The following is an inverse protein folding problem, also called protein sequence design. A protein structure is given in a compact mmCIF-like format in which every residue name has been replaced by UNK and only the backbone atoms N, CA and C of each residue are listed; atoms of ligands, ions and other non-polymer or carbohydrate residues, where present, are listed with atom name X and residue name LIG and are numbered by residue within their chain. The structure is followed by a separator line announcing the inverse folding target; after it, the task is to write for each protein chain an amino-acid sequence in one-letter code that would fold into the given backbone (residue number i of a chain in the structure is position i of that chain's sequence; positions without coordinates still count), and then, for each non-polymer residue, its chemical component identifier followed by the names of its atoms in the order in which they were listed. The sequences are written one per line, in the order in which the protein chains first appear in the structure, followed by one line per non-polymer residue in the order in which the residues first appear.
data_IF_765527180001
#
_entry.id   IF_765527180001
#
_cell.length_a   1.000
_cell.length_b   1.000
_cell.length_c   1.000
_cell.angle_alpha   90.00
_cell.angle_beta   90.00
_cell.angle_gamma   90.00
#
_symmetry.space_group_name_H-M   'P 1'
#
loop_
_entity.id
_entity.type
_entity.pdbx_description
1 polymer ?
#
# COMPACT_ATOMS: atom_id res chain seq x y z
N UNK A 1 22.87 31.69 -17.77
CA UNK A 1 22.24 29.79 -17.88
C UNK A 1 21.45 29.72 -16.45
N UNK A 2 20.03 29.07 -16.50
CA UNK A 2 19.21 28.81 -15.99
C UNK A 2 19.57 27.13 -15.15
N UNK A 3 19.68 26.90 -13.82
CA UNK A 3 19.94 26.13 -13.43
C UNK A 3 18.85 24.50 -13.65
N UNK A 4 19.71 23.88 -14.10
CA UNK A 4 18.85 22.29 -14.61
C UNK A 4 18.10 22.01 -12.91
N UNK A 5 17.05 21.95 -12.80
CA UNK A 5 16.51 21.06 -11.94
C UNK A 5 16.78 19.67 -12.15
N UNK A 6 17.75 19.33 -11.12
CA UNK A 6 17.59 17.98 -10.76
C UNK A 6 16.41 17.46 -10.74
N UNK A 7 15.58 16.80 -11.97
CA UNK A 7 14.70 16.00 -11.51
C UNK A 7 14.62 14.76 -11.29
N UNK A 8 14.89 14.06 -10.24
CA UNK A 8 14.53 12.66 -9.63
C UNK A 8 13.42 12.37 -10.85
N UNK A 9 14.54 11.00 -11.30
CA UNK A 9 13.54 9.90 -12.07
C UNK A 9 12.44 9.53 -11.84
N UNK A 10 11.44 10.14 -12.65
CA UNK A 10 10.06 9.38 -12.48
C UNK A 10 9.96 8.19 -12.18
N UNK A 11 9.07 7.85 -10.82
CA UNK A 11 9.02 6.70 -10.22
C UNK A 11 7.94 5.72 -11.30
N UNK A 12 8.37 5.13 -12.21
CA UNK A 12 7.53 4.00 -13.56
C UNK A 12 5.93 3.89 -12.73
N UNK A 13 5.28 3.69 -13.87
CA UNK A 13 3.90 3.39 -13.33
C UNK A 13 4.05 2.38 -12.51
N UNK A 14 4.24 1.00 -12.94
CA UNK A 14 4.67 -0.48 -12.55
C UNK A 14 5.04 0.07 -11.46
N UNK A 15 6.10 0.56 -10.67
CA UNK A 15 6.93 0.89 -9.63
C UNK A 15 5.73 1.25 -8.54
N UNK A 16 4.95 2.11 -9.13
CA UNK A 16 3.82 3.04 -8.17
C UNK A 16 2.77 2.02 -8.22
N UNK A 17 2.19 1.22 -9.11
CA UNK A 17 1.27 0.55 -8.78
C UNK A 17 1.92 -1.04 -8.17
N UNK A 18 3.14 -1.10 -7.74
CA UNK A 18 4.12 -2.10 -6.98
C UNK A 18 3.73 -1.81 -5.20
N UNK A 19 3.97 -0.34 -5.42
CA UNK A 19 3.97 0.02 -4.03
C UNK A 19 2.90 0.30 -3.39
N UNK A 20 1.67 0.91 -3.82
CA UNK A 20 0.13 1.28 -3.68
C UNK A 20 -0.21 -0.61 -3.31
N UNK A 21 -0.03 -1.28 -4.32
CA UNK A 21 -0.47 -2.58 -3.85
C UNK A 21 -0.01 -3.28 -2.71
N UNK A 22 1.41 -3.13 -2.87
CA UNK A 22 2.09 -3.54 -1.52
C UNK A 22 1.42 -2.89 -0.17
N UNK A 23 1.38 -1.97 -0.13
CA UNK A 23 0.89 -1.14 1.60
C UNK A 23 -1.22 -1.80 1.13
N UNK A 24 -1.77 -1.66 0.25
CA UNK A 24 -2.85 -2.17 0.91
C UNK A 24 -2.79 -3.93 1.04
N UNK A 25 -2.07 -4.82 0.33
CA UNK A 25 -1.96 -6.30 1.10
C UNK A 25 -1.44 -6.06 2.34
N UNK A 26 -0.56 -5.24 2.80
CA UNK A 26 0.47 -5.52 3.86
C UNK A 26 -0.79 -4.82 5.25
N UNK A 27 -1.60 -4.43 4.62
CA UNK A 27 -2.59 -3.29 5.31
C UNK A 27 -3.57 -4.70 5.71
N UNK A 28 -3.97 -5.20 4.57
CA UNK A 28 -5.34 -6.62 4.64
C UNK A 28 -4.41 -7.13 5.52
N UNK A 29 -3.28 -7.64 5.52
CA UNK A 29 -2.85 -8.49 6.45
C UNK A 29 -2.96 -8.21 7.50
N UNK A 30 -2.50 -7.12 7.91
CA UNK A 30 -2.84 -6.99 9.33
C UNK A 30 -4.22 -7.13 9.75
N UNK A 31 -5.18 -6.27 9.29
CA UNK A 31 -6.45 -6.81 9.49
C UNK A 31 -6.48 -8.36 9.67
N UNK A 32 -6.48 -9.07 8.81
CA UNK A 32 -6.99 -10.52 8.97
C UNK A 32 -6.34 -12.21 9.59
N UNK A 33 -4.94 -11.40 9.84
CA UNK A 33 -3.83 -11.85 10.50
C UNK A 33 -3.53 -11.44 12.04
N UNK A 34 -3.22 -10.01 12.14
CA UNK A 34 -2.95 -9.17 12.74
C UNK A 34 -3.62 -8.90 13.96
N UNK A 35 -4.97 -9.29 14.01
CA UNK A 35 -6.10 -8.86 14.91
C UNK A 35 -6.22 -6.96 15.01
N UNK A 36 -6.31 -6.82 13.67
CA UNK A 36 -6.23 -5.23 13.34
C UNK A 36 -7.88 -5.11 13.14
N UNK A 37 -8.60 -5.57 13.54
CA UNK A 37 -10.16 -5.31 13.76
C UNK A 37 -10.34 -3.33 13.21
N UNK A 38 -9.66 -2.87 13.75
CA UNK A 38 -9.97 -1.33 13.49
C UNK A 38 -10.03 -0.72 12.32
N UNK A 39 -9.20 -1.76 11.52
CA UNK A 39 -8.96 -1.69 9.97
C UNK A 39 -9.92 -1.66 9.31
N UNK A 40 -10.45 -0.61 8.23
CA UNK A 40 -11.77 -0.83 7.71
C UNK A 40 -11.75 -2.12 6.65
N UNK A 41 -12.67 -1.57 5.50
CA UNK A 41 -13.01 -2.80 4.56
C UNK A 41 -12.24 -2.63 3.06
N UNK A 42 -11.70 -3.86 3.06
CA UNK A 42 -10.72 -3.98 2.02
C UNK A 42 -10.87 -3.17 0.29
N UNK A 43 -11.91 -2.88 0.11
CA UNK A 43 -12.59 -1.81 -0.35
C UNK A 43 -12.37 -0.48 -0.57
N UNK A 44 -12.15 0.08 0.60
CA UNK A 44 -11.90 1.35 1.35
C UNK A 44 -9.97 1.31 1.52
N UNK A 45 -9.27 0.40 1.77
CA UNK A 45 -8.05 0.27 1.73
C UNK A 45 -7.67 0.85 0.12
N UNK A 46 -8.31 -0.24 -0.40
CA UNK A 46 -8.07 -0.03 -1.73
C UNK A 46 -7.91 1.77 -2.55
N UNK A 47 -9.25 2.08 -2.17
CA UNK A 47 -9.38 3.73 -2.55
C UNK A 47 -8.62 4.51 -1.88
N UNK A 48 -8.11 4.14 -0.59
CA UNK A 48 -7.12 5.45 0.21
C UNK A 48 -5.68 5.07 -0.35
N UNK A 49 -5.40 3.94 -0.78
CA UNK A 49 -4.32 3.73 -1.58
C UNK A 49 -3.95 4.36 -2.89
N UNK A 50 -4.82 4.05 -3.90
CA UNK A 50 -5.06 5.07 -4.84
C UNK A 50 -5.45 6.46 -4.64
N UNK A 51 -6.11 7.09 -3.22
CA UNK A 51 -5.49 8.66 -3.30
C UNK A 51 -3.98 9.12 -2.69
N UNK A 52 -3.52 7.76 -1.91
CA UNK A 52 -1.98 8.64 -1.87
C UNK A 52 -1.02 8.64 -3.34
N UNK A 53 -1.32 7.72 -3.97
CA UNK A 53 -0.85 7.92 -5.32
C UNK A 53 -1.48 9.03 -5.94
N UNK A 54 -2.51 9.52 -5.93
CA UNK A 54 -3.20 10.62 -6.31
C UNK A 54 -2.39 12.10 -5.50
N UNK A 55 -2.06 12.48 -4.41
CA UNK A 55 -1.77 12.90 -3.52
C UNK A 55 -0.21 13.05 -4.27
N UNK A 56 0.16 12.28 -4.46
CA UNK A 56 1.77 12.41 -4.96
C UNK A 56 2.18 12.98 -6.68
N UNK A 57 0.37 13.20 -7.06
CA UNK A 57 0.79 13.60 -8.54
C UNK A 57 1.03 12.39 -9.98
N UNK A 58 0.93 10.98 -9.04
CA UNK A 58 0.81 10.11 -9.84
C UNK A 58 0.11 9.63 -10.49
N UNK A 59 0.32 8.71 -11.77
CA UNK A 59 -0.62 8.70 -12.91
C UNK A 59 -2.10 8.34 -12.16
N UNK A 60 -3.07 7.80 -12.60
CA UNK A 60 -4.35 7.49 -12.04
C UNK A 60 -4.30 6.26 -12.92
N UNK A 61 -3.98 5.07 -11.26
CA UNK A 61 -4.07 4.23 -11.23
C UNK A 61 -5.59 3.26 -10.46
N UNK A 62 -6.04 2.40 -11.69
CA UNK A 62 -7.29 1.92 -11.56
C UNK A 62 -7.39 0.97 -10.42
N UNK A 63 -8.89 1.18 -9.77
CA UNK A 63 -8.85 0.46 -8.50
C UNK A 63 -8.93 -1.10 -8.49
N UNK A 64 -9.57 -1.50 -9.53
CA UNK A 64 -9.19 -3.17 -10.28
C UNK A 64 -8.33 -3.81 -10.25
N UNK A 65 -7.71 -2.80 -11.07
CA UNK A 65 -5.59 -3.08 -11.49
C UNK A 65 -4.73 -3.22 -10.29
N UNK A 66 -5.27 -2.15 -9.14
CA UNK A 66 -4.50 -2.23 -8.28
C UNK A 66 -4.77 -3.50 -7.02
N UNK A 67 -6.31 -3.64 -7.16
CA UNK A 67 -6.48 -4.53 -6.19
C UNK A 67 -6.69 -5.76 -6.38
N UNK A 68 -6.43 -6.68 -8.03
CA UNK A 68 -5.56 -7.42 -8.63
C UNK A 68 -3.94 -8.00 -8.36
N UNK A 69 -3.45 -7.04 -8.19
CA UNK A 69 -2.19 -6.76 -7.78
C UNK A 69 -1.87 -7.02 -6.27
N UNK A 70 -2.52 -6.16 -5.28
CA UNK A 70 -2.98 -6.66 -4.25
C UNK A 70 -3.05 -8.19 -3.72
N UNK A 71 -3.90 -8.66 -4.40
CA UNK A 71 -4.54 -10.18 -3.94
C UNK A 71 -3.19 -11.14 -4.67
N UNK A 72 -2.46 -10.73 -5.54
CA UNK A 72 -1.20 -11.35 -5.62
C UNK A 72 -0.17 -11.23 -4.68
N UNK A 73 0.07 -9.73 -4.21
CA UNK A 73 1.34 -9.87 -2.92
C UNK A 73 0.49 -10.00 -1.70
N UNK A 74 -0.55 -9.99 -1.11
CA UNK A 74 -1.34 -10.91 -0.33
C UNK A 74 -1.33 -12.20 -0.06
N UNK A 75 -1.62 -12.83 -1.05
CA UNK A 75 -1.18 -14.48 -1.26
C UNK A 75 0.63 -14.79 -1.24
N UNK A 76 1.42 -13.99 -1.56
CA UNK A 76 2.89 -13.83 -1.13
C UNK A 76 3.02 -14.05 0.18
N UNK A 77 2.80 -12.92 0.99
CA UNK A 77 2.69 -12.63 2.48
C UNK A 77 2.13 -14.19 3.23
N UNK A 78 0.93 -14.83 2.93
CA UNK A 78 0.64 -15.82 3.69
C UNK A 78 1.51 -17.15 3.20
N UNK A 79 1.92 -17.26 2.15
CA UNK A 79 3.27 -18.05 1.96
C UNK A 79 4.61 -17.77 2.17
N UNK A 80 5.14 -16.43 2.57
CA UNK A 80 5.89 -15.96 3.34
C UNK A 80 6.60 -17.00 4.79
N UNK A 81 7.50 -17.70 4.37
CA UNK A 81 8.45 -18.21 6.15
C UNK A 81 8.38 -17.86 7.05
N UNK A 82 8.21 -16.34 7.03
CA UNK A 82 8.79 -15.18 8.05
C UNK A 82 7.24 -16.24 9.55
N UNK A 83 7.40 -15.85 10.77
CA UNK A 83 6.80 -16.02 11.89
C UNK A 83 5.57 -14.64 11.74
N UNK A 84 4.33 -14.81 11.43
CA UNK A 84 3.27 -14.03 11.70
C UNK A 84 3.30 -12.84 12.36
N UNK A 85 3.61 -13.28 14.04
CA UNK A 85 4.22 -12.17 14.67
C UNK A 85 5.31 -11.37 14.54
N UNK A 86 6.24 -11.59 13.48
CA UNK A 86 7.44 -11.08 12.96
C UNK A 86 7.12 -9.83 12.27
N UNK A 87 5.94 -10.49 11.25
CA UNK A 87 5.36 -9.64 9.91
C UNK A 87 4.50 -8.66 10.63
N UNK A 88 3.75 -9.03 11.28
CA UNK A 88 2.64 -8.18 12.19
C UNK A 88 3.40 -7.04 12.89
N UNK A 89 4.49 -7.71 13.85
CA UNK A 89 5.59 -6.27 14.27
C UNK A 89 5.61 -5.20 13.18
N UNK A 90 6.60 -5.78 12.03
CA UNK A 90 7.19 -4.56 11.19
C UNK A 90 5.81 -3.89 10.07
N UNK A 91 4.95 -5.02 9.89
CA UNK A 91 4.13 -4.12 9.12
C UNK A 91 3.28 -2.98 9.78
N UNK A 92 2.58 -3.35 11.29
CA UNK A 92 2.70 -2.30 12.02
C UNK A 92 3.11 -1.19 12.07
N UNK A 93 4.62 -1.38 11.98
CA UNK A 93 5.47 -0.34 12.26
C UNK A 93 5.42 0.35 10.48
N UNK A 94 5.54 -0.08 9.89
CA UNK A 94 5.99 0.39 8.45
C UNK A 94 4.52 0.96 7.75
N UNK A 95 3.47 0.41 8.12
CA UNK A 95 2.39 1.09 7.77
C UNK A 95 1.37 2.02 8.58
N UNK A 96 1.93 2.04 9.53
CA UNK A 96 1.43 3.85 10.28
C UNK A 96 1.16 4.63 9.42
N UNK A 97 1.62 5.26 8.96
CA UNK A 97 1.84 6.66 8.30
C UNK A 97 0.21 6.36 6.79
N UNK A 98 0.23 4.97 6.75
CA UNK A 98 -0.72 4.72 5.74
C UNK A 98 -2.03 5.04 6.48
N UNK A 99 -1.95 4.10 7.37
CA UNK A 99 -3.39 3.17 8.31
C UNK A 99 -3.45 5.06 9.32
N UNK A 100 -3.01 6.14 9.29
CA UNK A 100 -3.07 7.01 9.99
C UNK A 100 -4.07 7.70 8.63
N UNK A 101 -3.45 7.69 7.57
CA UNK A 101 -4.76 8.42 6.01
C UNK A 101 -5.71 7.42 6.19
N UNK A 102 -6.10 6.38 6.40
CA UNK A 102 -7.55 6.10 6.58
C UNK A 102 -8.57 6.20 7.22
N UNK A 103 -8.06 6.95 8.97
CA UNK A 103 -8.60 7.55 9.59
C UNK A 103 -9.41 8.53 9.80
N UNK A 104 -8.57 9.72 8.48
CA UNK A 104 -9.13 10.93 7.86
C UNK A 104 -10.34 11.41 6.99
N UNK A 105 -10.73 10.10 6.58
CA UNK A 105 -11.98 9.96 5.57
C UNK A 105 -13.20 9.58 6.29
#
# INVERSE_FOLDING_TARGET
QKPASTLSPAISSQAQLEQLSSVAAGTRYLKNKCNRSDLPADETIYRAAVNVGKARGWGNIDVATLSQNSDRLYQQLLQDSTPEATQCSQFNRQLAPFIASLRSD
#
